data_IF_606291511220
#
_entry.id   IF_606291511220
#
_cell.length_a   1.000
_cell.length_b   1.000
_cell.length_c   1.000
_cell.angle_alpha   90.00
_cell.angle_beta   90.00
_cell.angle_gamma   90.00
#
_symmetry.space_group_name_H-M   'P 1'
#
loop_
_entity.id
_entity.type
_entity.pdbx_description
1 polymer ?
#
# COMPACT_ATOMS: atom_id res chain seq x y z
N UNK A 1 30.71 -15.57 1.99
CA UNK A 1 29.49 -14.72 1.18
C UNK A 1 28.25 -16.10 0.71
N UNK A 2 26.92 -16.04 1.78
CA UNK A 2 25.97 -17.44 1.11
C UNK A 2 25.78 -16.96 -0.19
N UNK A 3 24.68 -17.75 -0.43
CA UNK A 3 24.00 -17.38 -2.19
C UNK A 3 23.01 -16.17 -1.61
N UNK A 4 21.97 -16.06 -0.68
CA UNK A 4 21.50 -15.09 -0.01
C UNK A 4 22.09 -13.92 -0.14
N UNK A 5 23.62 -13.65 0.68
CA UNK A 5 24.47 -12.50 0.43
C UNK A 5 24.27 -11.78 -1.15
N UNK A 6 24.73 -12.80 -1.90
CA UNK A 6 25.26 -12.33 -3.31
C UNK A 6 23.67 -11.64 -4.08
N UNK A 7 22.50 -12.25 -3.98
CA UNK A 7 21.58 -12.16 -4.59
C UNK A 7 20.91 -10.39 -4.02
N UNK A 8 21.44 -10.02 -2.75
CA UNK A 8 21.29 -9.11 -1.99
C UNK A 8 22.44 -7.67 -2.63
N UNK A 9 23.02 -8.31 -2.14
CA UNK A 9 24.54 -7.63 -2.85
C UNK A 9 23.99 -6.95 -4.22
N UNK A 10 23.60 -7.76 -5.59
CA UNK A 10 23.25 -7.75 -6.53
C UNK A 10 22.06 -6.67 -7.02
N UNK A 11 20.88 -7.10 -6.15
CA UNK A 11 19.54 -6.40 -6.27
C UNK A 11 20.01 -5.16 -5.46
N UNK A 12 21.66 -4.47 -4.93
CA UNK A 12 21.73 -3.09 -4.11
C UNK A 12 22.43 -2.73 -5.60
N UNK A 13 23.10 -3.15 -6.34
CA UNK A 13 24.08 -2.58 -7.11
C UNK A 13 23.99 -2.47 -8.53
N UNK A 14 24.28 -4.00 -9.15
CA UNK A 14 24.09 -4.22 -10.71
C UNK A 14 22.58 -4.43 -10.82
N UNK A 15 21.94 -4.73 -10.48
CA UNK A 15 20.17 -4.73 -10.27
C UNK A 15 19.72 -3.00 -10.95
N UNK A 16 20.50 -2.03 -9.82
CA UNK A 16 20.00 -0.84 -10.10
C UNK A 16 20.56 -0.05 -10.86
N UNK A 17 21.61 -0.40 -11.37
CA UNK A 17 22.59 0.09 -12.65
C UNK A 17 21.97 -0.19 -13.65
N UNK A 18 21.56 -1.66 -14.13
CA UNK A 18 21.00 -2.05 -14.94
C UNK A 18 19.36 -1.72 -15.28
N UNK A 19 18.39 -1.21 -14.29
CA UNK A 19 17.39 -0.63 -14.64
C UNK A 19 17.34 0.67 -14.68
N UNK A 20 17.92 1.62 -13.61
CA UNK A 20 18.06 2.97 -14.08
C UNK A 20 19.18 3.05 -15.91
N UNK A 21 19.72 2.34 -16.20
CA UNK A 21 20.04 2.85 -17.36
C UNK A 21 19.36 2.47 -18.94
N UNK A 22 18.11 1.29 -18.32
CA UNK A 22 16.89 1.06 -19.24
C UNK A 22 15.90 2.07 -18.92
N UNK A 23 15.41 2.41 -17.75
CA UNK A 23 14.45 4.06 -17.51
C UNK A 23 14.93 4.85 -18.27
N UNK A 24 15.89 5.37 -18.02
CA UNK A 24 16.90 6.49 -18.69
C UNK A 24 16.26 6.75 -20.37
N UNK A 25 16.56 5.11 -21.04
CA UNK A 25 16.47 4.58 -21.91
C UNK A 25 15.45 5.10 -22.63
N UNK A 26 14.20 4.22 -21.68
CA UNK A 26 12.99 4.48 -22.06
C UNK A 26 12.28 6.23 -22.21
N UNK A 27 12.89 7.05 -21.46
CA UNK A 27 12.26 8.16 -20.77
C UNK A 27 12.57 9.02 -21.48
N UNK A 28 14.07 9.20 -22.33
CA UNK A 28 14.31 9.91 -23.17
C UNK A 28 13.44 9.53 -24.65
N UNK A 29 12.92 8.69 -25.04
CA UNK A 29 12.46 8.47 -26.02
C UNK A 29 10.64 8.75 -25.93
N UNK A 30 10.04 8.68 -24.80
CA UNK A 30 8.78 8.93 -24.17
C UNK A 30 7.79 7.62 -24.54
N UNK A 31 8.78 6.63 -24.00
CA UNK A 31 8.27 4.86 -24.40
C UNK A 31 8.22 4.15 -22.98
N UNK A 32 7.54 3.87 -23.03
CA UNK A 32 7.28 2.59 -21.99
C UNK A 32 8.04 1.07 -21.75
N UNK A 33 8.57 1.49 -22.82
CA UNK A 33 9.67 0.33 -23.50
C UNK A 33 10.06 0.49 -24.90
N UNK A 34 11.56 0.68 -24.94
CA UNK A 34 12.15 0.37 -26.28
C UNK A 34 12.25 -0.75 -26.75
N UNK A 35 12.74 -1.34 -27.72
CA UNK A 35 12.97 -2.59 -28.18
C UNK A 35 13.38 -2.81 -29.35
N UNK A 36 13.98 -1.59 -29.82
CA UNK A 36 14.58 -1.59 -31.70
C UNK A 36 16.29 -1.04 -31.36
N UNK A 37 16.48 -1.57 -29.92
CA UNK A 37 18.14 -1.67 -29.92
C UNK A 37 18.99 -2.55 -28.93
N UNK A 38 20.00 -2.87 -30.05
CA UNK A 38 20.43 -3.93 -29.10
C UNK A 38 21.21 -3.73 -28.12
N UNK A 39 21.69 -2.79 -27.49
CA UNK A 39 22.39 -2.41 -26.46
C UNK A 39 21.28 -2.77 -25.31
N UNK A 40 19.88 -1.98 -25.36
CA UNK A 40 19.28 -2.11 -24.03
C UNK A 40 19.00 -4.07 -23.76
N UNK A 41 18.53 -4.40 -25.13
CA UNK A 41 18.29 -6.14 -25.10
C UNK A 41 19.36 -6.74 -24.26
N UNK A 42 20.62 -6.33 -24.16
CA UNK A 42 21.90 -6.87 -23.86
C UNK A 42 21.58 -6.55 -22.38
N UNK A 43 21.37 -5.52 -21.96
CA UNK A 43 20.65 -5.26 -20.11
C UNK A 43 19.91 -6.18 -19.79
N UNK A 44 18.78 -6.39 -20.60
CA UNK A 44 17.45 -6.84 -20.28
C UNK A 44 18.20 -8.58 -19.77
N UNK A 45 18.91 -8.94 -21.13
CA UNK A 45 19.07 -10.22 -20.91
C UNK A 45 20.56 -10.33 -19.65
N UNK A 46 21.05 -9.21 -19.33
CA UNK A 46 21.80 -9.44 -18.35
C UNK A 46 21.17 -9.35 -17.44
N UNK A 47 19.62 -8.60 -16.97
CA UNK A 47 19.33 -8.51 -15.42
C UNK A 47 18.61 -10.07 -15.35
N UNK A 48 18.27 -10.38 -16.70
CA UNK A 48 17.14 -12.17 -16.71
C UNK A 48 18.35 -13.21 -16.18
N UNK A 49 19.80 -13.00 -16.69
CA UNK A 49 20.67 -14.11 -16.60
C UNK A 49 21.16 -14.58 -15.38
N UNK A 50 21.71 -12.94 -14.64
CA UNK A 50 22.49 -12.92 -13.42
C UNK A 50 21.75 -13.13 -12.54
N UNK A 51 19.98 -12.42 -12.17
CA UNK A 51 19.50 -12.47 -11.05
C UNK A 51 18.94 -14.00 -11.19
N UNK A 52 18.24 -14.78 -12.22
CA UNK A 52 18.41 -16.08 -12.72
C UNK A 52 19.13 -16.85 -12.15
N UNK A 53 20.54 -16.54 -12.20
CA UNK A 53 21.74 -17.71 -11.58
C UNK A 53 21.58 -17.64 -10.14
N UNK A 54 21.77 -16.15 -9.67
CA UNK A 54 21.75 -15.92 -8.35
C UNK A 54 20.82 -16.59 -7.42
N UNK A 55 19.73 -16.65 -7.75
CA UNK A 55 18.26 -17.40 -7.53
C UNK A 55 18.39 -18.80 -7.28
N UNK A 56 18.33 -19.33 -8.35
CA UNK A 56 19.06 -20.52 -8.52
C UNK A 56 19.82 -21.64 -7.99
N UNK A 57 21.04 -20.35 -7.17
CA UNK A 57 22.18 -21.02 -6.45
C UNK A 57 21.37 -20.85 -5.01
N UNK A 58 20.41 -20.79 -4.51
CA UNK A 58 19.50 -20.45 -3.50
C UNK A 58 19.42 -21.71 -2.90
N UNK A 59 19.66 -22.61 -2.03
CA UNK A 59 19.43 -24.08 -1.77
C UNK A 59 17.82 -24.21 -1.41
N UNK A 60 17.03 -25.55 -1.45
CA UNK A 60 15.84 -25.68 -1.06
C UNK A 60 16.05 -25.47 0.64
N UNK A 61 15.06 -26.12 1.59
CA UNK A 61 14.35 -25.21 2.53
C UNK A 61 15.29 -24.85 3.35
N UNK A 62 15.45 -22.97 3.10
CA UNK A 62 16.47 -22.14 4.50
C UNK A 62 15.66 -22.46 5.78
N UNK A 63 16.81 -23.04 7.00
CA UNK A 63 16.40 -22.91 8.40
C UNK A 63 16.69 -21.08 8.79
N UNK A 64 15.87 -20.07 8.32
CA UNK A 64 15.67 -18.84 8.25
C UNK A 64 14.36 -18.58 8.96
N UNK A 65 14.58 -17.62 9.96
CA UNK A 65 13.31 -16.70 10.33
C UNK A 65 11.97 -16.52 9.57
N UNK A 66 10.70 -16.37 9.74
CA UNK A 66 9.75 -15.80 8.93
C UNK A 66 9.85 -14.38 8.53
N UNK A 67 10.68 -13.07 9.06
CA UNK A 67 11.36 -12.34 8.30
C UNK A 67 11.88 -12.04 7.59
N UNK A 68 13.44 -13.20 7.11
CA UNK A 68 14.25 -13.30 6.81
C UNK A 68 13.28 -14.20 5.15
N UNK A 69 12.60 -14.94 5.64
CA UNK A 69 12.20 -15.85 4.30
C UNK A 69 11.04 -14.46 3.55
N UNK A 70 10.36 -13.37 4.52
CA UNK A 70 9.60 -12.20 3.91
C UNK A 70 11.03 -11.06 3.10
N UNK A 71 12.18 -11.08 3.54
CA UNK A 71 12.75 -10.54 2.81
C UNK A 71 13.75 -11.17 1.51
N UNK A 72 13.62 -12.41 1.64
CA UNK A 72 14.19 -13.03 0.30
C UNK A 72 13.14 -13.01 -0.32
N UNK A 73 11.98 -13.57 0.00
CA UNK A 73 10.70 -13.26 -0.82
C UNK A 73 10.74 -11.87 -1.76
N UNK A 74 10.63 -10.57 -0.75
CA UNK A 74 10.99 -9.30 -1.58
C UNK A 74 12.02 -9.23 -2.67
N UNK A 75 12.91 -9.84 -2.41
CA UNK A 75 14.42 -9.65 -3.20
C UNK A 75 14.05 -10.54 -4.84
N UNK A 76 13.44 -11.65 -5.02
CA UNK A 76 13.36 -12.38 -5.59
C UNK A 76 11.92 -11.77 -6.79
N UNK A 77 11.13 -11.13 -5.57
CA UNK A 77 10.01 -10.12 -6.22
C UNK A 77 10.46 -9.02 -6.91
N UNK A 78 11.70 -8.31 -6.75
CA UNK A 78 12.20 -7.55 -6.89
C UNK A 78 12.46 -7.87 -8.46
N UNK A 79 13.50 -8.79 -8.80
CA UNK A 79 13.55 -9.75 -10.12
C UNK A 79 12.64 -9.81 -10.64
N UNK A 80 11.65 -10.79 -10.32
CA UNK A 80 10.67 -11.29 -11.31
C UNK A 80 9.58 -9.90 -11.70
N UNK A 81 9.32 -8.92 -10.83
CA UNK A 81 9.17 -7.17 -10.81
C UNK A 81 9.63 -6.69 -12.28
N UNK A 82 10.99 -6.92 -12.37
CA UNK A 82 11.46 -5.83 -13.61
C UNK A 82 11.64 -7.34 -14.51
N UNK A 83 12.10 -8.22 -14.57
CA UNK A 83 11.40 -8.90 -15.56
C UNK A 83 10.38 -8.41 -16.22
N UNK A 84 8.91 -8.60 -15.65
CA UNK A 84 8.23 -8.49 -15.81
C UNK A 84 8.17 -7.06 -17.19
N UNK A 85 8.45 -6.10 -16.41
CA UNK A 85 8.57 -4.57 -16.44
C UNK A 85 9.15 -4.13 -17.73
N UNK A 86 10.26 -4.95 -17.93
CA UNK A 86 10.92 -4.75 -19.52
C UNK A 86 11.19 -5.42 -20.59
N UNK A 87 9.48 -6.06 -20.07
CA UNK A 87 8.93 -7.76 -21.17
C UNK A 87 10.55 -8.63 -21.82
N UNK A 88 11.20 -8.72 -20.85
CA UNK A 88 11.91 -9.40 -20.87
C UNK A 88 11.10 -10.67 -21.05
N UNK A 89 12.09 -11.74 -22.12
CA UNK A 89 11.37 -13.18 -22.12
C UNK A 89 11.34 -14.09 -20.68
N UNK A 90 10.43 -14.94 -20.58
CA UNK A 90 9.89 -15.27 -19.51
C UNK A 90 11.42 -15.54 -18.58
N UNK A 91 10.94 -15.79 -17.13
CA UNK A 91 12.69 -16.27 -16.36
C UNK A 91 12.84 -17.50 -17.13
N UNK A 92 14.09 -17.39 -17.79
CA UNK A 92 14.76 -18.70 -18.60
C UNK A 92 14.50 -19.82 -17.53
N UNK A 93 15.42 -19.58 -16.15
CA UNK A 93 15.06 -20.27 -15.28
C UNK A 93 13.47 -20.76 -14.17
N UNK A 94 13.29 -21.66 -14.27
CA UNK A 94 11.68 -21.79 -13.06
C UNK A 94 11.80 -21.26 -12.07
N UNK A 95 13.38 -21.63 -11.48
CA UNK A 95 14.21 -21.37 -9.82
C UNK A 95 13.05 -20.35 -9.02
N UNK A 96 12.98 -19.30 -10.26
CA UNK A 96 12.76 -17.73 -9.30
C UNK A 96 11.41 -18.01 -8.92
N UNK A 97 10.50 -18.96 -9.86
CA UNK A 97 9.14 -19.24 -9.76
C UNK A 97 8.73 -19.82 -8.41
N UNK A 98 9.65 -20.80 -8.57
CA UNK A 98 9.11 -22.16 -7.42
C UNK A 98 9.78 -21.14 -6.04
N UNK A 99 10.93 -21.11 -5.68
CA UNK A 99 10.98 -19.95 -4.78
C UNK A 99 10.60 -19.43 -4.37
N UNK A 100 9.90 -18.24 -4.84
CA UNK A 100 8.69 -17.55 -4.47
C UNK A 100 7.64 -18.15 -4.15
N UNK A 101 6.95 -19.42 -4.98
CA UNK A 101 6.17 -20.26 -4.11
C UNK A 101 6.23 -20.29 -3.07
N UNK A 102 7.36 -21.34 -2.91
CA UNK A 102 7.68 -21.79 -1.35
C UNK A 102 7.16 -20.39 -0.27
N UNK A 103 8.07 -19.46 -0.64
CA UNK A 103 8.13 -18.72 0.39
C UNK A 103 6.79 -18.05 0.61
N UNK A 104 5.89 -17.82 -0.31
CA UNK A 104 4.76 -17.25 0.09
C UNK A 104 3.74 -18.08 0.71
N UNK A 105 3.63 -19.48 0.05
CA UNK A 105 3.02 -20.52 0.64
C UNK A 105 3.48 -20.68 2.25
N UNK A 106 4.86 -20.76 2.27
CA UNK A 106 5.17 -21.37 4.11
C UNK A 106 4.81 -19.61 4.94
N UNK A 107 4.48 -18.49 4.28
CA UNK A 107 4.32 -17.17 4.78
C UNK A 107 3.01 -16.69 4.84
N UNK A 108 2.09 -17.36 4.14
CA UNK A 108 0.69 -17.02 3.63
C UNK A 108 0.59 -15.38 3.20
N UNK A 109 1.05 -16.12 2.13
CA UNK A 109 0.81 -14.20 1.40
C UNK A 109 1.70 -14.79 -0.07
N UNK A 110 1.13 -13.85 -1.00
CA UNK A 110 1.50 -13.38 -2.80
C UNK A 110 2.98 -13.98 -2.83
N UNK A 111 3.15 -15.17 -3.27
CA UNK A 111 4.31 -15.06 -3.90
C UNK A 111 5.12 -13.98 -4.98
N UNK A 112 5.26 -13.04 -4.60
CA UNK A 112 5.73 -11.91 -5.17
C UNK A 112 5.93 -10.72 -4.83
N UNK A 113 6.86 -9.23 -5.19
CA UNK A 113 6.93 -8.17 -4.48
C UNK A 113 5.54 -7.62 -4.39
N UNK A 114 5.74 -6.94 -3.48
CA UNK A 114 4.49 -5.76 -2.91
C UNK A 114 5.12 -4.32 -2.09
N UNK A 115 4.92 -3.28 -2.24
CA UNK A 115 4.78 -2.01 -1.73
C UNK A 115 6.08 -1.95 0.01
N UNK A 116 5.41 -3.18 0.75
CA UNK A 116 5.72 -3.13 1.88
C UNK A 116 7.39 -4.00 1.78
N UNK A 117 7.81 -5.00 0.83
CA UNK A 117 9.15 -5.40 0.68
C UNK A 117 10.09 -3.83 0.32
N UNK A 118 9.74 -3.08 -0.28
CA UNK A 118 10.58 -1.85 -0.42
C UNK A 118 10.49 -1.01 0.46
N UNK A 119 9.51 -1.17 1.35
CA UNK A 119 9.01 0.23 2.49
C UNK A 119 9.65 0.34 3.37
N UNK A 120 9.02 -1.10 4.15
CA UNK A 120 9.39 -1.22 5.84
C UNK A 120 9.56 -2.67 5.90
N UNK A 121 10.17 -3.28 4.76
CA UNK A 121 10.73 -4.57 4.98
C UNK A 121 12.37 -4.21 4.56
N UNK A 122 12.70 -3.21 4.34
CA UNK A 122 13.94 -3.25 3.50
C UNK A 122 15.14 -2.56 4.39
N UNK A 123 15.87 -3.20 4.55
CA UNK A 123 16.78 -2.55 5.36
C UNK A 123 18.04 -2.05 5.01
N UNK A 124 18.35 -1.07 5.13
CA UNK A 124 18.97 -0.23 4.77
C UNK A 124 20.46 -0.81 5.52
N UNK A 125 21.66 -0.62 3.80
CA UNK A 125 23.23 -1.02 5.06
C UNK A 125 23.89 -0.02 4.00
N UNK A 126 24.84 0.46 5.22
CA UNK A 126 25.72 1.55 4.59
C UNK A 126 24.92 3.08 3.65
N UNK A 127 23.74 3.04 4.28
CA UNK A 127 23.13 4.11 3.60
C UNK A 127 21.98 3.91 1.97
N UNK A 128 22.62 2.21 1.88
CA UNK A 128 21.78 1.82 0.95
C UNK A 128 20.72 0.87 1.15
N UNK A 129 19.75 1.17 0.85
CA UNK A 129 18.29 0.40 1.23
C UNK A 129 17.77 -0.32 -0.76
N UNK A 130 17.27 -1.54 -0.88
CA UNK A 130 16.63 -2.23 -2.07
C UNK A 130 15.98 -0.99 -2.47
N UNK A 131 16.22 -0.78 -4.50
CA UNK A 131 15.24 -0.03 -4.83
C UNK A 131 14.95 -0.82 -6.25
N UNK A 132 14.36 -0.29 -7.06
CA UNK A 132 14.24 -0.90 -8.82
C UNK A 132 15.51 0.02 -9.20
N UNK A 133 16.08 1.36 -9.55
CA UNK A 133 16.42 2.74 -9.97
C UNK A 133 16.82 3.36 -8.57
N UNK A 134 18.03 4.06 -9.35
CA UNK A 134 18.77 5.04 -8.63
C UNK A 134 18.21 6.70 -8.99
N UNK A 135 16.89 6.72 -9.41
CA UNK A 135 16.01 7.53 -9.89
C UNK A 135 15.72 8.51 -8.92
N UNK A 136 15.75 9.68 -8.56
CA UNK A 136 15.49 10.51 -7.40
C UNK A 136 14.01 10.40 -7.29
N UNK A 137 13.19 10.55 -8.26
CA UNK A 137 11.77 10.29 -8.33
C UNK A 137 10.91 8.83 -7.56
N UNK A 138 11.93 8.10 -7.63
CA UNK A 138 11.61 7.04 -7.25
C UNK A 138 11.88 6.63 -5.23
N UNK A 139 12.80 7.87 -5.25
CA UNK A 139 13.05 8.04 -3.32
C UNK A 139 11.93 8.87 -3.05
N UNK A 140 11.54 9.92 -4.27
CA UNK A 140 10.70 10.61 -3.47
C UNK A 140 9.15 9.68 -3.29
N UNK A 141 9.23 8.90 -4.42
CA UNK A 141 7.88 7.83 -4.24
C UNK A 141 7.41 7.27 -2.87
N UNK A 142 9.23 6.30 -2.23
CA UNK A 142 8.95 5.59 -1.54
C UNK A 142 9.22 6.16 -0.13
N UNK A 143 10.09 7.27 -0.36
CA UNK A 143 9.90 8.26 1.14
C UNK A 143 8.32 8.59 1.90
N UNK A 144 8.10 9.17 0.38
CA UNK A 144 6.57 9.76 0.87
C UNK A 144 5.63 8.71 1.47
N UNK A 145 5.46 7.62 0.23
CA UNK A 145 4.73 6.04 1.19
C UNK A 145 4.81 5.41 2.34
N UNK A 146 6.04 5.35 1.74
CA UNK A 146 6.18 4.52 3.86
C UNK A 146 6.15 5.62 4.99
N UNK A 147 6.43 6.80 4.62
CA UNK A 147 6.31 7.39 5.82
C UNK A 147 4.57 7.60 6.03
N UNK A 148 4.03 7.83 5.36
CA UNK A 148 2.40 7.38 5.08
C UNK A 148 1.91 6.58 5.75
N UNK A 149 2.18 5.55 5.25
CA UNK A 149 2.01 3.69 5.90
C UNK A 149 2.38 4.32 7.26
N UNK A 150 3.49 4.34 7.88
CA UNK A 150 4.45 4.68 9.30
C UNK A 150 3.21 5.22 9.97
N UNK A 151 3.04 6.52 9.67
CA UNK A 151 1.57 7.44 10.07
C UNK A 151 0.00 6.54 10.00
N UNK A 152 -0.36 5.98 9.34
CA UNK A 152 -1.23 5.43 9.47
C UNK A 152 -1.42 4.09 10.05
N UNK A 153 0.00 3.33 10.63
CA UNK A 153 0.23 2.49 11.74
C UNK A 153 0.32 3.02 12.74
N UNK A 154 1.07 4.28 13.71
CA UNK A 154 0.43 5.13 14.20
C UNK A 154 -0.62 5.43 14.69
N UNK A 155 -1.49 5.40 13.69
CA UNK A 155 -3.02 6.10 14.19
C UNK A 155 -4.10 5.06 14.54
N UNK A 156 -3.76 3.44 14.01
CA UNK A 156 -4.56 2.25 13.76
C UNK A 156 -3.61 1.56 15.39
N UNK A 157 -2.68 1.74 15.42
CA UNK A 157 -1.79 1.71 17.23
C UNK A 157 -2.73 2.36 17.83
N UNK A 158 -2.82 3.47 18.13
CA UNK A 158 -3.40 4.06 19.21
C UNK A 158 -5.11 3.87 19.17
N UNK A 159 -5.37 3.92 18.22
CA UNK A 159 -7.18 3.48 18.06
C UNK A 159 -7.73 2.23 18.55
N UNK A 160 -6.20 1.30 17.92
CA UNK A 160 -6.52 -0.13 18.62
C UNK A 160 -6.61 -0.72 20.21
N UNK A 161 -5.82 0.64 20.72
CA UNK A 161 -5.72 0.14 22.54
C UNK A 161 -7.30 1.05 23.25
N UNK A 162 -7.82 1.51 22.29
CA UNK A 162 -8.95 2.32 23.21
C UNK A 162 -10.28 1.42 23.63
N UNK A 163 -10.29 0.20 22.52
CA UNK A 163 -11.53 -0.63 23.21
C UNK A 163 -11.56 -1.48 24.39
N UNK A 164 -10.77 -1.92 24.90
CA UNK A 164 -10.39 -2.45 26.51
C UNK A 164 -10.24 -1.41 27.32
N UNK A 165 -10.74 0.14 27.58
CA UNK A 165 -9.99 0.88 28.22
C UNK A 165 -11.48 1.87 28.20
N UNK A 166 -12.65 1.65 27.55
CA UNK A 166 -13.48 2.38 26.82
C UNK A 166 -13.38 3.98 26.65
N UNK A 167 -14.47 4.11 25.76
CA UNK A 167 -14.71 5.51 25.14
C UNK A 167 -14.53 6.57 25.78
N UNK A 168 -15.26 6.48 27.17
CA UNK A 168 -14.82 7.59 28.20
C UNK A 168 -13.97 7.90 29.17
N UNK A 169 -12.66 6.86 28.81
CA UNK A 169 -11.65 7.14 29.43
C UNK A 169 -10.97 8.32 29.32
N UNK A 170 -10.36 9.19 29.98
CA UNK A 170 -9.44 10.05 30.17
C UNK A 170 -8.05 9.71 29.37
N UNK A 171 -7.60 8.77 29.78
CA UNK A 171 -6.40 7.94 28.88
C UNK A 171 -6.81 7.85 27.23
N UNK A 172 -8.39 7.96 26.85
CA UNK A 172 -8.98 8.06 25.62
C UNK A 172 -8.83 9.26 24.83
N UNK A 173 -8.76 10.23 25.22
CA UNK A 173 -8.15 11.78 24.81
C UNK A 173 -6.81 11.63 24.37
N UNK A 174 -5.58 10.73 24.90
CA UNK A 174 -4.44 10.83 24.69
C UNK A 174 -4.15 10.18 23.62
N UNK A 175 -4.97 8.73 23.47
CA UNK A 175 -5.27 7.92 22.06
C UNK A 175 -5.37 8.74 21.00
N UNK A 176 -6.85 9.45 20.80
CA UNK A 176 -7.54 10.09 19.96
C UNK A 176 -6.42 10.98 19.27
N UNK A 177 -6.30 12.08 20.12
CA UNK A 177 -5.05 12.78 19.76
C UNK A 177 -3.68 12.39 19.24
N UNK A 178 -3.15 11.20 19.22
CA UNK A 178 -2.66 10.20 18.98
C UNK A 178 -2.59 10.15 17.45
N UNK A 179 -3.85 9.57 17.50
CA UNK A 179 -4.69 9.29 16.10
C UNK A 179 -4.82 10.59 15.18
N UNK A 180 -5.17 11.32 15.90
CA UNK A 180 -5.71 12.77 14.97
C UNK A 180 -4.01 13.37 14.59
N UNK A 181 -2.95 13.13 14.98
CA UNK A 181 -1.67 14.28 14.43
C UNK A 181 -1.22 12.65 13.77
N UNK A 182 -1.18 11.62 13.74
CA UNK A 182 -0.83 10.68 13.10
C UNK A 182 -1.75 10.99 11.61
N UNK A 183 -3.16 11.03 11.07
CA UNK A 183 -3.54 11.38 10.45
C UNK A 183 -3.35 12.71 9.59
N UNK A 184 -2.76 13.92 10.01
CA UNK A 184 -2.75 14.81 9.82
C UNK A 184 -1.33 14.46 9.36
N UNK A 185 -0.15 13.88 9.64
CA UNK A 185 0.97 13.33 9.28
C UNK A 185 0.41 13.13 8.13
N UNK A 186 -0.20 11.52 7.78
CA UNK A 186 -0.50 11.18 6.69
C UNK A 186 -0.73 12.35 5.66
N UNK A 187 -1.78 13.62 5.60
CA UNK A 187 -2.50 14.07 4.75
C UNK A 187 -0.98 14.83 3.98
N UNK A 188 -0.14 15.68 4.97
CA UNK A 188 0.69 16.06 4.90
C UNK A 188 2.01 15.42 4.14
N UNK A 189 2.44 13.94 4.38
CA UNK A 189 2.96 13.59 3.92
C UNK A 189 2.28 13.29 2.15
N UNK A 190 1.20 13.20 2.07
CA UNK A 190 0.86 13.20 0.82
C UNK A 190 0.75 14.18 0.05
N UNK A 191 0.41 15.55 0.64
CA UNK A 191 0.65 16.60 -0.01
C UNK A 191 2.23 17.29 -0.57
N UNK A 192 3.06 16.47 0.11
CA UNK A 192 4.47 16.64 0.26
C UNK A 192 4.76 15.62 -1.38
N UNK A 193 4.35 14.60 -1.28
CA UNK A 193 4.37 13.54 -2.85
C UNK A 193 3.68 14.50 -4.06
N UNK A 194 3.02 14.65 -3.37
CA UNK A 194 2.19 15.31 -4.46
C UNK A 194 2.51 16.74 -5.22
N UNK A 195 3.39 17.26 -4.71
CA UNK A 195 4.67 18.99 -5.29
C UNK A 195 5.61 18.35 -5.57
N UNK A 196 5.96 16.85 -5.00
CA UNK A 196 7.54 16.63 -5.46
C UNK A 196 8.08 15.55 -6.54
N UNK A 197 6.68 14.99 -6.25
CA UNK A 197 7.06 13.60 -7.37
C UNK A 197 6.81 14.15 -9.05
N UNK A 198 7.57 13.90 -9.92
CA UNK A 198 7.34 14.45 -11.30
C UNK A 198 6.15 13.44 -11.63
N UNK A 199 5.21 13.81 -12.44
CA UNK A 199 3.84 12.93 -12.97
C UNK A 199 4.83 12.00 -13.65
N UNK A 200 5.58 12.64 -15.21
CA UNK A 200 5.99 11.69 -16.27
C UNK A 200 6.87 10.89 -15.64
N UNK A 201 8.01 11.19 -15.11
CA UNK A 201 9.04 10.13 -14.10
C UNK A 201 8.04 9.05 -13.50
N UNK A 202 6.91 9.50 -12.61
CA UNK A 202 5.98 8.30 -12.01
C UNK A 202 5.55 7.43 -12.76
N UNK A 203 4.79 7.91 -13.85
CA UNK A 203 4.15 7.02 -15.24
C UNK A 203 5.11 6.82 -16.06
N UNK A 204 6.44 6.73 -16.61
CA UNK A 204 7.30 6.03 -17.43
C UNK A 204 8.30 5.17 -17.01
N UNK A 205 8.70 5.15 -14.98
CA UNK A 205 9.65 5.05 -15.00
C UNK A 205 9.71 4.22 -13.77
N UNK A 206 8.56 4.64 -12.85
CA UNK A 206 7.73 3.89 -11.59
C UNK A 206 6.86 2.75 -11.39
N UNK A 207 5.84 3.42 -11.96
CA UNK A 207 4.55 2.94 -12.18
C UNK A 207 4.46 1.53 -12.89
N UNK A 208 5.39 1.25 -13.90
CA UNK A 208 5.27 0.03 -14.56
C UNK A 208 6.32 -1.36 -14.06
N UNK A 209 6.52 -1.15 -12.51
CA UNK A 209 7.18 -1.78 -11.58
C UNK A 209 6.30 -2.13 -10.87
N UNK A 210 5.06 -2.16 -10.71
CA UNK A 210 3.95 -2.66 -10.26
C UNK A 210 2.88 -2.88 -10.85
N UNK A 211 3.23 -3.78 -12.12
CA UNK A 211 2.45 -4.44 -12.74
C UNK A 211 2.03 -5.91 -11.94
N UNK A 212 0.55 -6.32 -13.13
CA UNK A 212 0.35 -7.54 -12.76
C UNK A 212 1.87 -8.25 -13.55
N UNK A 213 1.89 -10.00 -12.72
CA UNK A 213 2.74 -10.67 -13.29
C UNK A 213 2.37 -12.40 -12.78
N UNK A 214 2.89 -13.10 -13.94
CA UNK A 214 2.50 -14.54 -13.63
C UNK A 214 3.50 -15.19 -12.57
N UNK A 215 3.48 -15.71 -11.82
CA UNK A 215 4.48 -16.51 -10.65
C UNK A 215 3.82 -18.13 -11.15
N UNK A 216 4.22 -18.97 -11.85
CA UNK A 216 4.29 -20.03 -12.16
C UNK A 216 2.87 -19.84 -13.75
N UNK A 217 1.98 -20.96 -12.96
CA UNK A 217 0.69 -20.70 -13.85
C UNK A 217 -0.43 -19.48 -13.68
N UNK A 218 -0.32 -18.60 -12.16
CA UNK A 218 -1.21 -17.83 -11.68
C UNK A 218 -0.86 -16.59 -11.69
N UNK A 219 -2.03 -15.55 -12.20
CA UNK A 219 -1.40 -13.94 -12.30
C UNK A 219 -1.79 -13.94 -11.58
N UNK A 220 -0.91 -12.97 -10.77
CA UNK A 220 -0.87 -12.04 -9.17
C UNK A 220 -1.17 -10.82 -9.73
N UNK A 221 -1.97 -10.07 -9.43
CA UNK A 221 -2.28 -8.56 -9.44
C UNK A 221 -1.09 -7.68 -8.62
N UNK A 222 -0.95 -6.44 -9.76
CA UNK A 222 0.11 -5.87 -9.05
C UNK A 222 0.09 -4.91 -7.68
N UNK A 223 1.42 -4.67 -7.43
CA UNK A 223 1.25 -4.44 -5.81
C UNK A 223 0.97 -2.97 -5.41
N UNK A 224 -0.10 -2.63 -4.38
CA UNK A 224 0.13 -1.26 -4.59
C UNK A 224 0.37 -0.53 -3.08
N UNK A 225 0.54 0.66 -2.99
CA UNK A 225 0.75 1.25 -1.63
C UNK A 225 0.38 1.20 -0.37
N UNK A 226 -0.98 1.09 -1.17
CA UNK A 226 -2.41 0.89 0.10
C UNK A 226 -2.38 -0.63 0.57
N UNK A 227 -1.79 -1.70 0.25
CA UNK A 227 -1.11 -3.04 0.64
C UNK A 227 -1.08 -3.31 2.09
N UNK A 228 -1.52 -2.51 3.12
CA UNK A 228 -0.55 -2.58 4.35
C UNK A 228 -2.39 -2.58 5.15
N UNK A 229 -2.44 -3.17 6.10
CA UNK A 229 -3.32 -3.52 7.24
C UNK A 229 -4.05 -2.01 7.57
N UNK A 230 -2.88 -1.46 8.22
CA UNK A 230 -3.40 0.09 8.71
C UNK A 230 -4.84 0.99 8.68
N UNK A 231 -4.78 0.68 7.34
CA UNK A 231 -5.91 2.23 6.71
C UNK A 231 -7.42 1.41 6.47
N UNK A 232 -7.44 -0.21 6.82
CA UNK A 232 -7.93 -0.94 7.01
C UNK A 232 -9.00 -1.33 8.25
N UNK A 233 -8.14 -1.32 9.03
CA UNK A 233 -8.35 -0.98 10.87
C UNK A 233 -8.63 0.15 11.15
N UNK A 234 -8.16 1.22 10.65
CA UNK A 234 -9.07 2.81 10.72
C UNK A 234 -10.05 2.12 10.61
N UNK A 235 -10.64 2.35 9.16
CA UNK A 235 -12.12 2.36 8.60
C UNK A 235 -13.04 1.49 9.69
N UNK A 236 -12.32 0.25 10.30
CA UNK A 236 -13.20 -0.45 11.16
C UNK A 236 -13.17 0.09 12.65
N UNK A 237 -12.11 0.23 13.08
CA UNK A 237 -12.26 0.37 14.14
C UNK A 237 -13.45 1.71 14.44
N UNK A 238 -12.97 2.94 13.58
CA UNK A 238 -13.73 4.26 13.59
C UNK A 238 -15.36 4.02 12.85
N UNK A 239 -15.51 2.71 12.74
CA UNK A 239 -17.28 2.35 11.99
C UNK A 239 -17.39 3.34 10.78
N UNK A 240 -16.25 3.84 10.08
CA UNK A 240 -16.86 4.44 8.85
C UNK A 240 -17.13 3.51 7.87
N UNK A 241 -16.61 1.85 7.67
CA UNK A 241 -16.73 0.71 6.74
C UNK A 241 -17.26 -0.55 7.74
N UNK A 242 -17.81 -1.38 7.19
CA UNK A 242 -18.65 -2.45 7.92
C UNK A 242 -17.74 -3.45 7.23
N UNK A 243 -17.22 -4.34 7.93
CA UNK A 243 -16.62 -5.65 7.57
C UNK A 243 -17.56 -6.84 6.77
N UNK A 244 -19.06 -6.27 7.64
CA UNK A 244 -20.42 -7.04 6.77
C UNK A 244 -20.48 -6.41 5.50
N UNK A 245 -20.39 -5.54 5.45
CA UNK A 245 -20.56 -4.70 3.78
C UNK A 245 -20.03 -5.70 2.67
N UNK A 246 -20.59 -6.35 1.85
CA UNK A 246 -20.06 -7.07 0.41
C UNK A 246 -19.06 -6.68 -0.19
N UNK A 247 -19.23 -5.03 -0.18
CA UNK A 247 -17.81 -4.34 -1.07
C UNK A 247 -16.91 -4.40 -0.57
N UNK A 248 -16.79 -3.92 0.82
CA UNK A 248 -16.06 -3.82 1.74
C UNK A 248 -14.72 -5.51 2.00
N UNK A 249 -16.07 -6.17 2.03
CA UNK A 249 -15.41 -7.57 1.97
C UNK A 249 -14.40 -8.19 1.19
N UNK A 250 -14.91 -7.63 -0.02
CA UNK A 250 -13.88 -8.01 -1.59
C UNK A 250 -12.90 -6.88 -1.35
N UNK A 251 -12.84 -5.86 -0.52
CA UNK A 251 -11.42 -4.91 -0.32
C UNK A 251 -10.72 -5.86 0.50
N UNK A 252 -10.93 -6.34 1.77
CA UNK A 252 -10.17 -6.41 2.17
C UNK A 252 -9.65 -8.25 1.73
N UNK A 253 -10.99 -8.91 1.13
CA UNK A 253 -10.28 -10.43 0.59
C UNK A 253 -9.15 -10.49 -0.53
N UNK A 254 -9.31 -9.15 -1.53
CA UNK A 254 -8.58 -8.67 -2.30
C UNK A 254 -7.07 -8.48 -1.77
N UNK A 255 -6.66 -7.85 -1.10
CA UNK A 255 -5.43 -7.23 0.01
C UNK A 255 -4.96 -8.16 0.67
N UNK A 256 -5.58 -9.19 1.50
CA UNK A 256 -5.28 -10.23 2.52
C UNK A 256 -3.71 -10.92 2.70
N UNK A 257 -3.48 -11.53 1.00
CA UNK A 257 -2.39 -11.70 1.14
C UNK A 257 -1.34 -11.26 0.48
N UNK A 258 -1.57 -9.71 -0.08
CA UNK A 258 -0.88 -8.72 -0.09
C UNK A 258 0.01 -8.08 1.13
N UNK A 259 -0.91 -8.40 2.42
CA UNK A 259 -0.37 -7.33 3.66
C UNK A 259 0.64 -8.59 4.13
N UNK A 260 1.63 -7.89 4.84
CA UNK A 260 2.39 -8.50 6.07
C UNK A 260 2.09 -9.63 6.94
N UNK A 261 2.85 -10.65 6.70
CA UNK A 261 2.07 -11.58 7.55
C UNK A 261 1.55 -10.68 9.01
N UNK A 262 2.47 -10.03 9.40
CA UNK A 262 2.43 -9.66 11.05
C UNK A 262 0.98 -8.57 11.08
N UNK A 263 0.58 -7.95 9.85
CA UNK A 263 -0.03 -7.00 10.00
C UNK A 263 -1.37 -7.84 9.58
N UNK A 264 -1.69 -8.90 9.05
CA UNK A 264 -2.65 -10.06 8.69
C UNK A 264 -3.45 -10.44 10.51
N UNK A 265 -2.71 -10.47 10.79
CA UNK A 265 -3.13 -11.14 12.05
C UNK A 265 -3.90 -9.60 13.17
N UNK A 266 -3.39 -8.24 13.18
CA UNK A 266 -3.90 -7.69 12.70
C UNK A 266 -5.19 -6.77 12.40
N UNK A 267 -5.37 -7.03 11.09
CA UNK A 267 -6.73 -6.85 10.11
C UNK A 267 -7.72 -8.01 11.28
N UNK A 268 -7.22 -9.16 10.98
CA UNK A 268 -8.34 -10.05 11.57
C UNK A 268 -8.52 -9.81 13.00
N UNK A 269 -8.10 -9.07 13.69
CA UNK A 269 -8.33 -8.72 15.07
C UNK A 269 -9.29 -7.94 15.33
N UNK A 270 -8.95 -6.50 14.39
CA UNK A 270 -9.97 -5.36 14.27
C UNK A 270 -11.03 -5.99 13.16
N UNK A 271 -11.30 -7.01 12.42
CA UNK A 271 -12.66 -7.52 11.80
C UNK A 271 -14.01 -7.94 12.94
N UNK A 272 -13.28 -8.63 14.17
CA UNK A 272 -14.40 -8.75 15.30
C UNK A 272 -14.61 -7.88 16.16
N UNK A 273 -13.55 -6.75 16.02
CA UNK A 273 -14.12 -5.86 17.00
C UNK A 273 -14.97 -4.69 16.60
N UNK A 274 -15.92 -4.19 17.89
CA UNK A 274 -16.62 -3.28 17.70
C UNK A 274 -16.31 -1.98 18.00
N UNK A 275 -17.06 -1.10 16.66
CA UNK A 275 -16.63 0.18 15.90
C UNK A 275 -16.88 0.88 17.58
N UNK A 276 -15.63 1.84 17.51
CA UNK A 276 -15.88 3.22 18.49
C UNK A 276 -16.83 3.77 18.47
N UNK A 277 -17.37 3.83 17.20
CA UNK A 277 -18.35 5.10 16.74
C UNK A 277 -19.88 4.62 18.02
N UNK A 278 -19.84 3.05 17.41
CA UNK A 278 -21.16 2.34 18.13
C UNK A 278 -21.09 2.43 19.90
N UNK A 279 -19.71 2.40 20.48
CA UNK A 279 -19.37 2.69 21.88
C UNK A 279 -19.90 3.94 22.21
N UNK A 280 -19.60 5.32 21.16
CA UNK A 280 -19.55 6.65 21.85
C UNK A 280 -21.13 6.95 21.56
N UNK A 281 -21.85 6.23 20.50
CA UNK A 281 -23.00 6.48 20.43
C UNK A 281 -24.10 5.82 21.58
N UNK A 282 -23.87 4.61 22.22
CA UNK A 282 -24.80 4.09 23.26
C UNK A 282 -24.21 4.81 24.72
N UNK A 283 -23.07 5.47 24.90
CA UNK A 283 -22.72 6.23 26.38
C UNK A 283 -23.01 7.35 26.00
N UNK A 284 -23.13 7.95 24.85
CA UNK A 284 -24.04 9.55 24.54
C UNK A 284 -25.20 9.74 24.67
N UNK A 285 -26.04 8.45 24.14
CA UNK A 285 -27.25 8.45 24.82
C UNK A 285 -27.99 8.38 25.92
N UNK A 286 -27.14 7.48 26.70
CA UNK A 286 -27.23 7.75 28.39
C UNK A 286 -26.72 8.85 29.01
N UNK A 287 -26.53 9.60 28.38
CA UNK A 287 -26.04 10.88 28.94
C UNK A 287 -24.56 10.95 28.67
N UNK A 288 -23.74 12.34 28.15
CA UNK A 288 -22.47 12.78 28.00
C UNK A 288 -21.72 13.85 28.97
N UNK A 289 -21.19 12.99 30.05
CA UNK A 289 -19.83 14.02 31.01
C UNK A 289 -18.72 14.41 30.22
N UNK A 290 -18.71 15.60 30.98
CA UNK A 290 -18.01 16.42 30.35
C UNK A 290 -16.39 15.42 29.56
N UNK A 291 -15.64 14.41 30.17
CA UNK A 291 -14.84 13.49 29.53
C UNK A 291 -15.07 12.56 28.26
N UNK A 292 -16.61 13.19 28.39
CA UNK A 292 -17.33 11.64 26.78
C UNK A 292 -17.12 12.63 26.02
N UNK A 293 -17.73 14.12 26.15
CA UNK A 293 -18.29 15.20 25.23
C UNK A 293 -16.51 15.58 24.69
N UNK A 294 -15.81 15.57 25.46
CA UNK A 294 -14.03 15.91 24.38
C UNK A 294 -13.56 14.64 23.92
N UNK A 295 -14.06 13.32 24.33
CA UNK A 295 -13.47 12.23 23.23
C UNK A 295 -14.14 12.16 22.18
N UNK A 296 -15.54 12.40 22.27
CA UNK A 296 -16.32 12.50 21.25
C UNK A 296 -15.81 13.68 20.20
N UNK A 297 -15.80 14.67 20.32
CA UNK A 297 -14.94 15.93 19.74
C UNK A 297 -13.81 15.43 18.98
N UNK A 298 -12.96 14.67 19.42
CA UNK A 298 -11.92 14.27 19.69
C UNK A 298 -11.97 12.91 17.84
N UNK A 299 -12.49 12.16 18.57
CA UNK A 299 -13.30 11.07 17.90
C UNK A 299 -13.87 11.73 16.34
N UNK A 300 -14.64 12.68 16.23
CA UNK A 300 -15.05 13.64 14.68
C UNK A 300 -14.02 14.16 14.49
N UNK A 301 -13.42 14.89 14.73
CA UNK A 301 -12.16 14.73 14.50
C UNK A 301 -11.00 13.82 13.56
N UNK A 302 -10.87 13.25 14.32
CA UNK A 302 -10.11 11.83 13.74
C UNK A 302 -10.35 11.01 12.43
N UNK A 303 -12.31 11.29 12.38
CA UNK A 303 -13.17 10.53 11.17
C UNK A 303 -12.93 11.43 10.14
N UNK A 304 -12.70 12.90 10.76
CA UNK A 304 -12.37 13.90 9.50
C UNK A 304 -11.41 13.89 8.75
N UNK A 305 -10.05 13.64 9.68
CA UNK A 305 -8.73 13.82 9.37
C UNK A 305 -8.48 12.81 8.44
N UNK A 306 -9.07 11.27 8.93
CA UNK A 306 -8.83 10.12 7.82
C UNK A 306 -9.45 10.44 6.56
N UNK A 307 -10.72 10.94 6.58
CA UNK A 307 -11.88 11.00 5.25
C UNK A 307 -11.06 11.88 4.65
N UNK A 308 -10.15 13.36 4.86
CA UNK A 308 -9.75 14.38 4.48
C UNK A 308 -7.99 13.58 3.84
N UNK A 309 -7.41 12.94 4.35
CA UNK A 309 -6.20 11.99 3.84
C UNK A 309 -6.45 11.36 2.61
N UNK A 310 -7.53 10.43 2.83
CA UNK A 310 -8.12 9.59 1.91
C UNK A 310 -8.21 10.14 0.51
N UNK A 311 -9.55 11.23 0.95
CA UNK A 311 -10.07 12.12 -0.47
C UNK A 311 -9.12 13.13 -1.03
N UNK A 312 -7.71 13.35 -0.61
CA UNK A 312 -6.57 13.94 -0.88
C UNK A 312 -5.97 12.89 -1.65
N UNK A 313 -5.26 12.13 -1.29
CA UNK A 313 -5.14 10.99 -2.35
C UNK A 313 -5.75 10.66 -3.48
N UNK A 314 -6.78 9.83 -3.35
CA UNK A 314 -7.82 9.79 -4.31
C UNK A 314 -8.15 11.02 -5.19
N UNK A 315 -8.15 12.06 -4.97
CA UNK A 315 -8.45 13.19 -5.73
C UNK A 315 -7.13 14.17 -6.37
N UNK A 316 -6.07 13.76 -5.90
CA UNK A 316 -4.58 14.71 -5.51
C UNK A 316 -3.58 13.60 -6.73
N UNK A 317 -3.59 12.20 -6.10
CA UNK A 317 -2.70 11.61 -6.20
C UNK A 317 -3.07 10.61 -7.25
N UNK A 318 -4.35 10.05 -7.16
CA UNK A 318 -4.70 8.80 -7.99
C UNK A 318 -5.45 9.72 -9.67
N UNK A 319 -5.83 10.55 -9.78
CA UNK A 319 -6.34 10.90 -10.86
C UNK A 319 -4.93 11.75 -11.77
N UNK A 320 -4.47 12.20 -11.04
CA UNK A 320 -3.46 13.11 -11.71
C UNK A 320 -2.39 12.35 -12.22
N UNK A 321 -2.03 11.31 -11.06
CA UNK A 321 -0.55 10.41 -11.91
C UNK A 321 -0.64 9.11 -12.85
N UNK A 322 -2.32 9.19 -12.54
CA UNK A 322 -3.04 7.69 -13.07
C UNK A 322 -3.97 7.92 -14.04
N UNK A 323 -5.18 8.93 -13.97
CA UNK A 323 -6.05 8.91 -14.91
C UNK A 323 -5.85 9.93 -16.14
N UNK A 324 -5.17 11.15 -15.87
CA UNK A 324 -4.64 12.10 -16.78
C UNK A 324 -3.55 11.56 -17.98
N UNK A 325 -2.71 11.10 -17.31
CA UNK A 325 -1.79 10.35 -18.53
C UNK A 325 -2.28 9.60 -19.34
N UNK A 326 -3.09 8.15 -18.55
CA UNK A 326 -3.27 7.23 -19.56
C UNK A 326 -4.48 7.95 -20.57
N UNK A 327 -5.57 8.73 -20.29
CA UNK A 327 -5.78 9.64 -21.38
C UNK A 327 -5.19 10.07 -22.34
N UNK A 328 -4.17 10.79 -22.32
CA UNK A 328 -2.65 10.58 -22.99
C UNK A 328 -2.28 10.08 -24.19
N UNK A 329 -2.22 8.70 -23.50
CA UNK A 329 -1.39 7.60 -24.01
C UNK A 329 -2.32 6.74 -25.18
N UNK A 330 -1.73 6.46 -26.23
CA UNK A 330 -1.87 5.73 -27.35
C UNK A 330 -1.97 4.20 -26.50
N UNK A 331 -3.19 4.03 -28.02
CA UNK A 331 -4.29 3.58 -27.20
C UNK A 331 -3.96 1.72 -26.95
N UNK A 332 -3.16 1.08 -27.91
CA UNK A 332 -1.73 0.11 -27.87
C UNK A 332 -0.62 0.01 -26.15
N UNK A 333 -1.23 1.22 -25.70
CA UNK A 333 -0.55 1.29 -24.55
C UNK A 333 -1.61 1.29 -22.98
N UNK A 334 -2.60 0.66 -23.44
CA UNK A 334 -4.40 0.83 -22.35
C UNK A 334 -3.75 -0.21 -21.67
N UNK A 335 -3.59 -1.46 -22.14
CA UNK A 335 -3.61 -2.73 -21.70
C UNK A 335 -2.18 -2.94 -20.20
N UNK A 336 -2.69 -2.76 -18.65
CA UNK A 336 -1.68 -2.88 -17.75
C UNK A 336 -1.71 -1.28 -17.40
N UNK A 337 -2.22 -0.88 -17.34
CA UNK A 337 -2.28 0.84 -16.68
C UNK A 337 -2.44 0.95 -15.36
N UNK A 338 -3.14 -0.57 -14.99
CA UNK A 338 -3.62 -0.48 -13.24
C UNK A 338 -2.83 -1.53 -13.04
N UNK A 339 -2.04 -1.26 -11.76
CA UNK A 339 -1.89 -2.52 -10.99
C UNK A 339 -2.53 -3.47 -10.91
N UNK A 340 -3.97 -3.07 -10.01
CA UNK A 340 -4.73 -4.17 -9.47
C UNK A 340 -5.12 -5.29 -10.09
N UNK A 341 -5.35 -5.16 -12.29
CA UNK A 341 -5.82 -6.89 -12.70
C UNK A 341 -7.27 -5.84 -13.24
N UNK A 342 -8.16 -4.99 -12.66
CA UNK A 342 -9.35 -4.69 -13.35
C UNK A 342 -9.11 -3.32 -14.55
N UNK A 343 -9.79 -3.26 -15.16
CA UNK A 343 -9.92 -2.46 -15.97
C UNK A 343 -10.14 -0.55 -14.90
N UNK A 344 -9.30 0.26 -15.34
CA UNK A 344 -9.05 1.39 -14.81
C UNK A 344 -10.34 2.18 -14.12
N UNK A 345 -11.12 2.26 -15.21
CA UNK A 345 -12.78 2.99 -14.54
C UNK A 345 -13.29 2.24 -13.37
N UNK A 346 -13.32 0.31 -13.13
CA UNK A 346 -13.11 -0.55 -12.31
C UNK A 346 -13.08 0.15 -10.51
N UNK A 347 -11.66 0.32 -10.98
CA UNK A 347 -10.88 0.79 -9.88
C UNK A 347 -10.97 2.09 -9.89
N UNK A 348 -10.91 3.38 -10.31
CA UNK A 348 -11.30 4.72 -9.88
C UNK A 348 -13.12 4.57 -9.41
N UNK A 349 -13.81 3.54 -9.68
CA UNK A 349 -14.94 3.35 -9.21
C UNK A 349 -14.90 3.47 -7.59
N UNK A 350 -14.29 1.85 -7.26
CA UNK A 350 -14.22 1.50 -6.00
C UNK A 350 -13.21 2.15 -5.60
N UNK A 351 -12.40 2.65 -5.90
CA UNK A 351 -11.34 4.15 -5.11
C UNK A 351 -12.48 5.22 -4.83
N UNK A 352 -13.69 6.04 -5.49
CA UNK A 352 -14.14 6.71 -5.36
C UNK A 352 -15.43 6.38 -4.53
N UNK A 353 -15.92 4.96 -4.26
CA UNK A 353 -16.70 4.51 -3.25
C UNK A 353 -16.20 4.01 -2.20
N UNK A 354 -14.57 4.32 -1.62
CA UNK A 354 -14.04 3.92 -0.94
C UNK A 354 -13.44 5.47 -0.03
N UNK A 355 -13.85 6.41 -1.12
CA UNK A 355 -13.55 7.92 -0.98
C UNK A 355 -14.91 8.55 0.56
N UNK A 356 -15.94 7.86 -0.14
CA UNK A 356 -16.99 8.37 -0.12
C UNK A 356 -17.60 7.76 1.32
N UNK A 357 -16.90 6.65 1.58
CA UNK A 357 -17.14 5.67 2.94
C UNK A 357 -16.29 6.47 3.84
N UNK A 358 -15.07 6.83 3.89
CA UNK A 358 -13.83 7.17 4.47
C UNK A 358 -14.49 8.89 5.10
N UNK A 359 -14.97 9.46 4.16
CA UNK A 359 -15.40 10.89 4.36
C UNK A 359 -16.67 11.03 5.24
N UNK A 360 -17.48 9.78 4.89
CA UNK A 360 -18.95 9.58 5.52
C UNK A 360 -19.42 10.84 4.79
N UNK A 361 -19.34 10.79 3.06
CA UNK A 361 -20.35 12.04 2.39
C UNK A 361 -21.44 11.30 2.00
N UNK A 362 -22.45 12.28 2.06
CA UNK A 362 -24.05 11.78 1.53
C UNK A 362 -24.04 11.71 -0.05
N UNK A 363 -24.37 10.27 -0.25
CA UNK A 363 -24.54 10.19 -1.66
C UNK A 363 -25.58 8.91 -1.31
N UNK A 364 -26.75 9.64 -2.56
CA UNK A 364 -28.33 8.71 -3.17
C UNK A 364 -27.32 6.83 -3.37
N UNK A 365 -27.84 6.13 -2.53
CA UNK A 365 -27.94 4.85 -2.58
C UNK A 365 -26.43 3.94 -2.24
N UNK A 366 -25.50 5.28 -1.56
CA UNK A 366 -24.46 4.91 -0.40
C UNK A 366 -24.73 4.84 0.67
N UNK A 367 -25.20 3.71 1.80
CA UNK A 367 -25.18 3.99 3.35
C UNK A 367 -23.64 4.41 3.58
N UNK A 368 -23.18 5.49 4.00
CA UNK A 368 -22.03 5.80 4.58
C UNK A 368 -22.54 5.85 6.38
N UNK A 369 -21.37 6.40 7.53
CA UNK A 369 -21.64 6.45 8.73
C UNK A 369 -21.70 8.03 9.01
N UNK A 370 -22.06 8.61 7.96
CA UNK A 370 -22.52 10.10 8.15
C UNK A 370 -24.11 10.02 9.32
N UNK A 371 -24.94 9.48 9.04
CA UNK A 371 -26.37 9.57 10.24
C UNK A 371 -25.94 9.38 11.62
N UNK A 372 -25.16 8.71 11.64
CA UNK A 372 -25.06 8.03 13.22
C UNK A 372 -23.47 8.96 13.81
N UNK A 373 -23.13 9.92 12.44
CA UNK A 373 -22.00 10.61 12.93
C UNK A 373 -22.62 12.28 13.70
N UNK A 374 -23.94 12.15 13.05
CA UNK A 374 -24.25 13.87 13.14
C UNK A 374 -25.18 13.82 14.44
N UNK A 375 -25.20 12.30 14.51
CA UNK A 375 -26.21 12.10 15.73
C UNK A 375 -25.40 11.96 16.65
N UNK A 376 -24.01 11.54 16.82
CA UNK A 376 -23.20 11.90 18.25
C UNK A 376 -22.89 13.02 18.13
N UNK A 377 -22.57 13.96 17.17
CA UNK A 377 -22.54 15.16 16.96
C UNK A 377 -23.94 16.11 18.34
N UNK A 378 -25.12 15.32 17.58
CA UNK A 378 -25.95 16.35 18.22
C UNK A 378 -26.02 16.12 19.59
N UNK A 379 -26.08 14.87 19.98
CA UNK A 379 -26.10 14.06 22.06
C UNK A 379 -24.94 14.75 22.32
N UNK A 380 -23.52 15.34 21.85
CA UNK A 380 -22.71 15.86 22.62
C UNK A 380 -22.51 17.31 22.88
N UNK A 381 -23.49 18.06 21.51
CA UNK A 381 -23.35 19.08 22.02
C UNK A 381 -24.78 19.91 22.67
N UNK A 382 -25.68 19.24 22.71
CA UNK A 382 -26.91 19.32 23.23
C UNK A 382 -27.10 19.60 24.79
N UNK A 383 -25.82 19.11 25.72
CA UNK A 383 -26.13 19.43 26.94
C UNK A 383 -25.21 20.59 27.86
N UNK A 384 -25.36 21.68 27.04
CA UNK A 384 -24.94 22.89 27.59
C UNK A 384 -26.76 23.47 27.82
N UNK A 385 -27.20 23.37 29.12
CA UNK A 385 -28.67 23.97 28.85
C UNK A 385 -28.32 23.96 31.37
#
# INVERSE_FOLDING_TARGET
MTAVDRLDRWIRTEFVEYNTALEEAYFAERREIVGDRPELEKIKQAVVTEGGLLIGAIPGPLPISAREKYQLLGMVGFYLAACRRHESAEPVDPSAWSLAQVLGSALGVAPRFVFAHQALYNPAIRDRYQTFTSLADEAVFLTNNGLAVLAYQRAADALRRIPPMGVSNPLTTYLLETALSALDDVLRFNQDLGRTLDVDRFFFNIRPYFKSHRVGAVEYRGANAGDFSAVNEIDLLLGLCDARDPFYQNVIAEKYAYVAPEDQVLLRAVVEEEPLLAKFLREAESGAGPGLRRNAELFLAVCRAHGAAYTYHHHRLVKPFLVVPAEKAPADRLDGITASGPPLDVVVAGLSRLSDLRSARDRPGTPTARPALERLRSLVSGASS
#
